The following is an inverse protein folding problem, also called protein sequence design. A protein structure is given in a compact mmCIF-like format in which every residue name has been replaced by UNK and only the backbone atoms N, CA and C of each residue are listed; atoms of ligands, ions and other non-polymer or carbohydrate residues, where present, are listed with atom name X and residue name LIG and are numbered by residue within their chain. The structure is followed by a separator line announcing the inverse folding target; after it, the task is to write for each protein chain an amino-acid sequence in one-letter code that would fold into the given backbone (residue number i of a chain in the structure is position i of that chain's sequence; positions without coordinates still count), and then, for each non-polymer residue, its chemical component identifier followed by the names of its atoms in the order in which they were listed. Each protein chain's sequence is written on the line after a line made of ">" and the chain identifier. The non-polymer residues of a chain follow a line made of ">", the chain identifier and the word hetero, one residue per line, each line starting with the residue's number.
data_IF_418522829349
#
_entry.id   IF_418522829349
#
_cell.length_a   1.000
_cell.length_b   1.000
_cell.length_c   1.000
_cell.angle_alpha   90.00
_cell.angle_beta   90.00
_cell.angle_gamma   90.00
#
_symmetry.space_group_name_H-M   'P 1'
#
loop_
_entity.id
_entity.type
_entity.pdbx_description
1 polymer ?
#
# COMPACT_ATOMS: atom_id res chain seq x y z
N UNK A 1 -16.47 13.38 -16.78
CA UNK A 1 -16.63 14.55 -16.18
C UNK A 1 -16.18 15.49 -15.96
N UNK A 2 -16.34 16.79 -16.76
CA UNK A 2 -15.52 18.11 -17.01
C UNK A 2 -15.85 18.75 -15.91
N UNK A 3 -14.72 18.76 -15.02
CA UNK A 3 -14.85 20.12 -13.78
C UNK A 3 -14.98 21.15 -14.45
N UNK A 4 -15.52 22.72 -13.74
CA UNK A 4 -16.10 24.19 -14.24
C UNK A 4 -14.61 24.53 -14.13
N UNK A 5 -13.25 23.98 -14.15
CA UNK A 5 -12.19 24.59 -13.96
C UNK A 5 -11.37 24.25 -15.11
N UNK A 6 -11.70 23.52 -16.17
CA UNK A 6 -10.54 22.74 -17.09
C UNK A 6 -10.00 23.87 -17.96
N UNK A 7 -10.21 25.21 -17.97
CA UNK A 7 -10.03 26.34 -19.49
C UNK A 7 -8.83 26.78 -19.01
N UNK A 8 -8.00 26.52 -17.89
CA UNK A 8 -6.46 27.23 -17.50
C UNK A 8 -6.18 28.81 -17.27
N UNK A 9 -7.95 29.52 -17.42
CA UNK A 9 -7.82 31.43 -17.14
C UNK A 9 -7.74 31.27 -16.31
N UNK A 10 -7.16 31.10 -15.01
CA UNK A 10 -7.02 31.25 -13.56
C UNK A 10 -5.75 31.69 -13.16
N UNK A 11 -5.07 32.85 -14.26
CA UNK A 11 -3.93 33.30 -14.03
C UNK A 11 -3.91 34.32 -13.28
N UNK A 12 -5.02 34.63 -12.75
CA UNK A 12 -5.29 36.41 -11.94
C UNK A 12 -5.47 35.81 -10.47
N UNK A 13 -5.95 34.70 -9.96
CA UNK A 13 -6.26 34.75 -8.84
C UNK A 13 -5.26 34.18 -7.38
N UNK A 14 -5.47 35.11 -6.72
CA UNK A 14 -3.95 34.94 -5.45
C UNK A 14 -5.17 34.43 -4.76
N UNK A 15 -4.76 33.05 -4.40
CA UNK A 15 -5.35 31.87 -3.38
C UNK A 15 -4.71 32.22 -1.84
N UNK A 16 -5.45 33.49 -1.57
CA UNK A 16 -4.58 33.54 -0.16
C UNK A 16 -4.41 31.93 0.82
N UNK A 17 -3.08 31.80 0.57
CA UNK A 17 -2.46 30.83 1.60
C UNK A 17 -2.24 30.51 3.14
N UNK A 18 -2.65 30.82 3.87
CA UNK A 18 -3.26 31.31 5.29
C UNK A 18 -2.62 30.72 6.67
N UNK A 19 -1.23 30.86 6.81
CA UNK A 19 -0.62 30.34 7.77
C UNK A 19 -0.82 30.93 9.02
N UNK A 20 -0.79 30.55 10.17
CA UNK A 20 -1.84 30.55 11.39
C UNK A 20 -0.49 32.12 12.22
N UNK A 21 0.42 32.43 11.32
CA UNK A 21 0.98 33.86 12.19
C UNK A 21 0.71 35.00 11.30
N UNK A 22 0.45 35.16 10.20
CA UNK A 22 -0.39 36.45 9.92
C UNK A 22 -1.88 36.81 9.71
N UNK A 23 -2.32 36.72 10.70
CA UNK A 23 -4.03 37.41 10.34
C UNK A 23 -4.20 38.81 10.89
N UNK A 24 -4.14 39.67 9.74
CA UNK A 24 -4.26 40.70 10.17
C UNK A 24 -5.65 41.14 10.41
N UNK A 25 -5.66 42.00 11.93
CA UNK A 25 -7.61 41.94 12.02
C UNK A 25 -8.56 42.29 11.45
N UNK A 26 -9.75 41.48 11.53
CA UNK A 26 -10.54 41.55 10.77
C UNK A 26 -11.22 43.27 10.68
N UNK A 27 -11.06 44.01 9.47
CA UNK A 27 -12.39 45.11 9.20
C UNK A 27 -13.48 45.16 10.44
N UNK A 28 -14.05 46.12 11.00
CA UNK A 28 -15.00 45.75 11.41
C UNK A 28 -16.52 45.61 10.60
N UNK A 29 -16.40 46.16 9.22
CA UNK A 29 -17.27 45.41 8.45
C UNK A 29 -17.47 44.47 8.00
N UNK A 30 -15.91 43.59 8.11
CA UNK A 30 -16.29 42.09 7.54
C UNK A 30 -17.03 41.30 8.80
N UNK A 31 -16.41 41.94 10.08
CA UNK A 31 -17.12 41.08 11.41
C UNK A 31 -18.80 41.24 11.48
N UNK A 32 -19.48 42.30 10.89
CA UNK A 32 -20.99 42.40 10.66
C UNK A 32 -21.16 41.81 10.02
N UNK A 33 -20.53 41.66 8.67
CA UNK A 33 -21.22 40.58 7.24
C UNK A 33 -20.62 39.38 8.08
N UNK A 34 -20.11 39.03 8.47
CA UNK A 34 -19.61 37.59 9.37
C UNK A 34 -20.96 37.00 9.87
N UNK A 35 -21.20 38.03 10.83
CA UNK A 35 -22.35 37.74 12.08
C UNK A 35 -23.74 37.68 11.34
N UNK A 36 -23.93 38.30 10.00
CA UNK A 36 -25.19 38.73 10.01
C UNK A 36 -25.36 36.86 8.92
N UNK A 37 -24.37 36.28 8.29
CA UNK A 37 -23.64 34.78 8.07
C UNK A 37 -24.07 33.97 9.21
N UNK A 38 -23.67 34.49 10.37
CA UNK A 38 -23.26 33.29 11.07
C UNK A 38 -24.91 33.32 11.66
N UNK A 39 -26.10 34.32 12.00
CA UNK A 39 -27.31 34.42 12.47
C UNK A 39 -27.99 33.66 11.56
N UNK A 40 -28.07 34.16 10.23
CA UNK A 40 -28.98 33.45 8.95
C UNK A 40 -28.80 31.68 8.55
N UNK A 41 -27.34 31.13 9.94
CA UNK A 41 -26.88 30.12 9.67
C UNK A 41 -27.52 29.33 10.86
N UNK A 42 -26.90 29.94 11.68
CA UNK A 42 -27.76 29.66 13.25
C UNK A 42 -29.64 28.77 13.45
N UNK A 43 -30.24 30.29 12.28
CA UNK A 43 -31.57 29.93 12.12
C UNK A 43 -31.75 28.50 10.84
N UNK A 44 -31.23 28.88 10.36
CA UNK A 44 -31.83 28.22 9.19
C UNK A 44 -30.83 26.55 9.32
N UNK A 45 -30.13 26.46 10.01
CA UNK A 45 -29.26 25.09 10.35
C UNK A 45 -29.98 23.83 10.48
N UNK A 46 -30.49 23.45 11.05
CA UNK A 46 -31.51 22.71 11.39
C UNK A 46 -32.51 22.16 9.37
N UNK A 47 -32.68 22.78 8.87
CA UNK A 47 -33.44 22.81 7.59
C UNK A 47 -32.19 22.28 6.49
N UNK A 48 -30.97 23.16 6.57
CA UNK A 48 -30.19 22.76 5.90
C UNK A 48 -29.88 21.24 6.10
N UNK A 49 -29.55 20.60 7.58
CA UNK A 49 -29.28 19.44 7.56
C UNK A 49 -30.19 18.20 7.33
N UNK A 50 -31.74 18.95 7.49
CA UNK A 50 -33.20 18.09 6.75
C UNK A 50 -32.82 17.78 5.38
N UNK A 51 -32.58 18.92 4.72
CA UNK A 51 -32.61 18.75 3.10
C UNK A 51 -31.20 18.00 2.53
N UNK A 52 -29.74 17.99 3.20
CA UNK A 52 -29.10 17.29 3.09
C UNK A 52 -29.52 15.67 3.45
N UNK A 53 -29.67 15.39 4.52
CA UNK A 53 -30.40 14.08 4.94
C UNK A 53 -31.40 13.48 3.71
N UNK A 54 -32.18 14.53 3.30
CA UNK A 54 -33.23 13.82 2.27
C UNK A 54 -32.45 13.59 1.39
N UNK A 55 -31.55 14.61 0.62
CA UNK A 55 -30.42 13.92 -0.15
C UNK A 55 -29.30 13.06 -0.39
N UNK A 56 -29.41 12.56 1.06
CA UNK A 56 -28.50 11.28 1.33
C UNK A 56 -27.07 11.81 1.15
N UNK A 57 -26.86 13.05 0.98
CA UNK A 57 -25.63 13.38 1.21
C UNK A 57 -25.12 14.33 2.09
N UNK A 58 -25.75 14.00 3.29
CA UNK A 58 -25.00 14.90 4.44
C UNK A 58 -23.85 13.72 5.16
N UNK A 59 -23.13 14.89 5.60
CA UNK A 59 -21.39 14.49 5.90
C UNK A 59 -21.17 15.74 7.33
N UNK A 60 -21.36 15.39 8.35
CA UNK A 60 -21.15 16.34 9.44
C UNK A 60 -19.65 17.16 9.34
N UNK A 61 -19.09 16.66 9.00
CA UNK A 61 -17.36 17.27 9.02
C UNK A 61 -17.43 18.23 7.43
N UNK A 62 -17.83 17.93 6.35
CA UNK A 62 -17.81 18.39 5.04
C UNK A 62 -18.91 19.66 5.76
N UNK A 63 -19.91 19.39 6.23
CA UNK A 63 -20.88 20.59 6.65
C UNK A 63 -20.33 21.37 8.06
N UNK A 64 -19.41 21.40 8.62
CA UNK A 64 -19.00 22.22 9.51
C UNK A 64 -17.79 22.99 8.96
N UNK A 65 -17.14 22.13 8.08
CA UNK A 65 -15.66 22.71 7.60
C UNK A 65 -16.39 23.80 6.67
N UNK A 66 -17.37 23.11 5.79
CA UNK A 66 -17.53 24.48 4.72
C UNK A 66 -18.51 25.38 5.72
N UNK A 67 -19.00 25.47 6.43
CA UNK A 67 -19.45 26.73 7.79
C UNK A 67 -18.00 27.51 7.93
N UNK A 68 -17.10 26.83 8.02
CA UNK A 68 -15.87 27.50 8.55
C UNK A 68 -15.06 28.39 7.45
N UNK A 69 -14.90 27.54 6.53
CA UNK A 69 -14.51 28.40 4.89
C UNK A 69 -15.37 29.31 4.29
N UNK A 70 -16.52 29.32 5.16
CA UNK A 70 -17.10 30.60 3.81
C UNK A 70 -17.17 31.69 5.29
N UNK A 71 -17.30 31.68 7.04
CA UNK A 71 -17.56 32.16 7.80
C UNK A 71 -16.08 33.10 8.05
N UNK A 72 -14.48 32.38 7.44
CA UNK A 72 -13.29 32.93 7.62
C UNK A 72 -13.02 33.67 6.14
N UNK A 73 -13.68 33.43 5.03
CA UNK A 73 -13.77 34.57 3.64
C UNK A 73 -14.68 35.58 4.08
N UNK A 74 -15.45 35.34 4.63
CA UNK A 74 -16.42 36.50 5.07
C UNK A 74 -15.57 37.56 5.94
N UNK A 75 -15.36 36.98 6.80
CA UNK A 75 -14.39 37.64 7.78
C UNK A 75 -13.22 38.23 7.44
N UNK A 76 -12.49 37.30 6.71
CA UNK A 76 -10.80 38.01 6.32
C UNK A 76 -10.80 38.33 5.21
N UNK A 77 -11.24 38.22 4.40
CA UNK A 77 -11.50 38.22 2.80
C UNK A 77 -12.15 39.32 2.64
N UNK A 78 -13.79 39.67 2.87
CA UNK A 78 -14.64 40.69 2.86
C UNK A 78 -15.87 40.24 1.48
N UNK A 79 -15.91 38.56 1.82
CA UNK A 79 -16.48 38.23 0.81
C UNK A 79 -17.93 38.56 0.91
N UNK A 80 -18.93 39.48 0.06
CA UNK A 80 -19.87 39.67 0.07
C UNK A 80 -20.80 38.46 -0.75
N UNK A 81 -21.78 38.20 -0.18
CA UNK A 81 -22.77 36.84 -0.62
C UNK A 81 -24.26 37.36 -0.48
N UNK A 82 -24.76 37.12 -1.38
CA UNK A 82 -25.98 37.92 -1.91
C UNK A 82 -27.14 36.83 -1.67
N UNK A 83 -27.00 35.40 -1.54
CA UNK A 83 -28.26 34.44 -1.41
C UNK A 83 -27.38 33.21 -0.82
N UNK A 84 -27.07 32.83 0.65
CA UNK A 84 -26.19 32.49 1.43
C UNK A 84 -27.00 31.19 1.64
N UNK A 85 -27.92 30.78 1.13
CA UNK A 85 -28.92 29.16 1.53
C UNK A 85 -27.86 28.67 -0.36
N UNK A 86 -28.14 29.02 -1.40
CA UNK A 86 -27.90 29.02 -2.99
C UNK A 86 -26.13 28.48 -2.93
N UNK A 87 -25.41 29.99 -1.92
CA UNK A 87 -23.99 29.50 -2.09
C UNK A 87 -23.28 28.23 -0.96
N UNK A 88 -24.32 28.62 -0.07
CA UNK A 88 -23.87 27.22 1.20
C UNK A 88 -23.78 25.94 0.39
N UNK A 89 -25.21 25.44 -0.23
CA UNK A 89 -25.13 24.53 -0.96
C UNK A 89 -23.91 24.13 -2.17
N UNK A 90 -23.68 25.11 -2.13
CA UNK A 90 -23.32 25.15 -3.83
C UNK A 90 -21.58 24.67 -3.38
N UNK A 91 -21.00 25.35 -2.16
CA UNK A 91 -19.47 25.12 -1.57
C UNK A 91 -19.64 24.21 -0.92
N UNK A 92 -20.81 23.43 -0.30
CA UNK A 92 -21.00 22.10 0.09
C UNK A 92 -20.92 21.04 -0.88
N UNK A 93 -21.34 20.95 -1.62
CA UNK A 93 -21.61 20.26 -2.61
C UNK A 93 -19.64 19.93 -2.98
N UNK A 94 -19.41 21.08 -3.50
CA UNK A 94 -18.03 21.31 -4.04
C UNK A 94 -16.84 20.53 -3.06
N UNK A 95 -17.20 20.68 -1.91
CA UNK A 95 -16.08 20.10 -0.74
C UNK A 95 -16.72 18.53 -0.72
N UNK A 96 -17.97 18.16 -0.68
CA UNK A 96 -18.12 17.18 -0.75
C UNK A 96 -17.66 15.86 -1.97
N UNK A 97 -17.93 16.90 -2.74
CA UNK A 97 -17.27 15.63 -4.24
C UNK A 97 -15.49 15.56 -3.99
N UNK A 98 -15.27 16.68 -3.75
CA UNK A 98 -13.59 16.87 -3.67
C UNK A 98 -12.83 15.60 -2.19
N UNK A 99 -14.13 15.56 -1.13
CA UNK A 99 -13.20 14.96 -0.26
C UNK A 99 -13.26 13.24 -0.41
N UNK A 100 -15.00 13.30 -0.96
CA UNK A 100 -14.93 11.66 -1.78
C UNK A 100 -14.01 11.61 -2.66
N UNK A 101 -13.57 12.17 -3.89
CA UNK A 101 -12.47 11.68 -4.62
C UNK A 101 -11.24 11.91 -3.65
N UNK A 102 -10.74 12.84 -3.05
CA UNK A 102 -9.53 12.38 -1.70
C UNK A 102 -9.66 10.91 -1.81
N UNK A 103 -10.76 10.47 -0.77
CA UNK A 103 -10.40 9.30 -0.19
C UNK A 103 -10.84 7.76 -1.07
N UNK A 104 -11.18 8.14 -2.30
CA UNK A 104 -11.28 7.42 -3.38
C UNK A 104 -10.11 6.93 -3.69
N UNK A 105 -8.69 7.82 -3.63
CA UNK A 105 -7.52 7.50 -3.62
C UNK A 105 -6.95 6.79 -2.83
N UNK A 106 -7.51 6.18 -1.67
CA UNK A 106 -6.98 5.30 -0.81
C UNK A 106 -7.82 4.16 -0.92
N UNK A 107 -7.00 2.91 -1.27
CA UNK A 107 -8.13 1.58 -0.91
C UNK A 107 -8.36 1.09 0.07
N UNK A 108 -9.76 0.73 0.22
CA UNK A 108 -10.26 0.27 1.37
C UNK A 108 -9.73 -0.98 2.28
N UNK A 109 -9.01 -0.54 3.72
CA UNK A 109 -8.45 -1.95 4.21
C UNK A 109 -9.31 -2.83 4.34
N UNK A 110 -9.26 -4.21 3.89
CA UNK A 110 -10.38 -5.12 3.69
C UNK A 110 -10.50 -5.32 5.84
N UNK A 111 -11.63 -5.28 6.18
CA UNK A 111 -11.85 -5.59 7.30
C UNK A 111 -11.19 -6.88 8.35
N UNK A 112 -10.63 -7.93 7.63
CA UNK A 112 -10.10 -8.86 7.96
C UNK A 112 -8.64 -8.97 7.62
N UNK A 113 -8.15 -8.45 7.07
CA UNK A 113 -6.67 -8.47 6.41
C UNK A 113 -5.87 -8.88 7.73
N UNK A 114 -5.10 -9.62 8.09
CA UNK A 114 -4.18 -10.43 9.07
C UNK A 114 -3.00 -9.90 7.47
N UNK A 115 -2.98 -8.59 7.79
CA UNK A 115 -1.32 -8.17 7.23
C UNK A 115 -0.15 -8.35 8.69
N UNK A 116 -0.29 -9.51 8.33
CA UNK A 116 1.26 -9.66 9.13
C UNK A 116 2.12 -9.47 8.39
N UNK A 117 2.72 -7.71 8.62
CA UNK A 117 3.56 -7.73 7.86
C UNK A 117 4.94 -8.96 7.17
N UNK A 118 4.77 -9.72 6.53
CA UNK A 118 5.63 -10.32 6.29
C UNK A 118 6.58 -9.73 5.62
N UNK A 119 7.52 -9.01 7.01
CA UNK A 119 8.81 -8.81 6.80
C UNK A 119 9.92 -10.09 6.71
N UNK A 120 9.20 -10.95 6.06
CA UNK A 120 9.94 -11.94 5.86
C UNK A 120 11.24 -11.81 5.09
N UNK A 121 12.15 -11.95 5.65
CA UNK A 121 13.79 -11.22 4.80
C UNK A 121 14.20 -11.54 4.03
N UNK A 122 14.23 -11.16 2.52
CA UNK A 122 13.98 -11.89 1.34
C UNK A 122 14.87 -12.46 0.89
N UNK A 123 16.29 -12.63 1.94
CA UNK A 123 17.24 -13.57 1.84
C UNK A 123 16.84 -14.32 3.21
N UNK A 124 15.91 -14.66 4.05
CA UNK A 124 16.14 -15.76 4.73
C UNK A 124 16.08 -17.02 4.02
N UNK A 125 15.13 -17.09 3.27
CA UNK A 125 14.59 -18.23 2.15
C UNK A 125 15.66 -18.46 1.62
N UNK A 126 16.26 -17.99 0.88
CA UNK A 126 17.75 -18.13 0.38
C UNK A 126 18.75 -18.34 1.57
N UNK A 127 18.90 -18.01 2.49
CA UNK A 127 19.90 -18.63 3.78
C UNK A 127 19.60 -20.05 3.80
N UNK A 128 18.09 -20.30 4.22
CA UNK A 128 17.53 -21.61 4.94
C UNK A 128 17.82 -22.60 3.82
N UNK A 129 18.01 -22.15 2.41
CA UNK A 129 18.12 -23.30 1.62
C UNK A 129 19.66 -23.29 1.54
N UNK A 130 20.30 -22.25 1.84
CA UNK A 130 22.19 -23.03 1.40
C UNK A 130 22.66 -23.86 2.70
N UNK A 131 21.59 -22.96 3.93
CA UNK A 131 21.51 -24.12 5.04
C UNK A 131 21.52 -25.16 4.93
N UNK A 132 20.69 -25.90 4.70
CA UNK A 132 19.95 -27.23 4.27
C UNK A 132 20.90 -27.99 3.07
N UNK A 133 21.20 -27.13 1.71
CA UNK A 133 21.79 -27.64 1.01
C UNK A 133 23.11 -28.16 1.64
N UNK A 134 23.88 -27.37 2.53
CA UNK A 134 25.12 -27.98 3.16
C UNK A 134 25.13 -29.28 4.33
N UNK A 135 23.98 -28.79 5.06
CA UNK A 135 23.40 -30.06 5.76
C UNK A 135 23.38 -31.59 5.03
N UNK A 136 23.20 -31.24 3.82
CA UNK A 136 22.61 -32.21 2.98
C UNK A 136 24.22 -33.03 2.32
N UNK A 137 25.04 -31.92 1.82
CA UNK A 137 26.50 -32.20 1.84
C UNK A 137 27.45 -32.99 2.89
N UNK A 138 27.26 -32.38 3.71
CA UNK A 138 27.86 -32.87 5.15
C UNK A 138 27.46 -34.64 6.05
N UNK A 139 26.03 -34.44 5.16
CA UNK A 139 25.58 -35.74 5.79
C UNK A 139 25.97 -36.74 4.42
N UNK A 140 26.18 -36.59 3.34
CA UNK A 140 26.42 -37.76 2.90
C UNK A 140 28.01 -37.67 2.20
N UNK A 141 28.56 -36.79 2.58
CA UNK A 141 30.11 -36.49 2.87
C UNK A 141 30.59 -37.69 3.88
N UNK A 142 30.13 -38.01 5.13
CA UNK A 142 30.07 -37.99 6.42
C UNK A 142 29.37 -40.05 5.95
N UNK A 143 28.77 -40.30 5.26
CA UNK A 143 28.17 -41.49 5.12
C UNK A 143 28.78 -42.59 3.88
N UNK A 144 29.38 -41.60 2.92
CA UNK A 144 29.97 -42.07 1.45
C UNK A 144 30.71 -42.03 1.41
N UNK A 145 31.37 -42.21 0.14
CA UNK A 145 33.17 -42.29 -0.21
C UNK A 145 33.24 -40.93 -0.80
N UNK A 146 34.62 -40.32 -0.67
CA UNK A 146 35.11 -39.39 -0.88
C UNK A 146 34.64 -39.14 -2.80
N UNK A 147 34.70 -40.62 -3.07
CA UNK A 147 34.19 -40.34 -5.03
C UNK A 147 33.11 -40.42 -5.10
N UNK A 148 31.67 -40.78 -4.50
CA UNK A 148 30.65 -41.01 -4.44
C UNK A 148 29.72 -39.60 -4.12
N UNK A 149 30.69 -38.67 -2.85
CA UNK A 149 30.50 -37.63 -2.29
C UNK A 149 30.46 -36.67 -4.01
N UNK A 150 31.94 -36.75 -4.24
CA UNK A 150 32.54 -35.53 -5.09
C UNK A 150 31.23 -35.35 -6.44
N UNK A 151 31.29 -36.71 -7.02
CA UNK A 151 29.65 -37.04 -8.20
C UNK A 151 28.31 -36.61 -7.61
N UNK A 152 27.96 -36.99 -6.63
CA UNK A 152 26.78 -36.28 -6.19
C UNK A 152 26.67 -34.80 -5.97
N UNK A 153 28.18 -34.06 -5.16
CA UNK A 153 27.98 -32.60 -5.08
C UNK A 153 28.13 -31.93 -6.41
N UNK A 154 28.77 -32.47 -7.75
CA UNK A 154 29.07 -32.09 -8.79
C UNK A 154 27.64 -31.83 -9.53
N UNK A 155 26.78 -33.28 -9.60
CA UNK A 155 25.34 -34.01 -10.03
C UNK A 155 24.59 -32.12 -9.53
N UNK A 156 24.30 -31.97 -8.24
CA UNK A 156 23.35 -31.24 -7.29
C UNK A 156 23.53 -29.82 -8.30
N UNK A 157 25.43 -29.00 -8.18
CA UNK A 157 25.65 -28.10 -7.93
C UNK A 157 25.63 -27.50 -9.27
N UNK A 158 25.59 -28.24 -10.11
CA UNK A 158 25.79 -28.10 -11.70
C UNK A 158 24.40 -28.18 -12.41
N UNK A 159 23.09 -28.84 -12.01
CA UNK A 159 21.87 -28.12 -12.30
C UNK A 159 21.31 -27.01 -12.88
N UNK A 160 20.53 -26.63 -13.64
CA UNK A 160 20.33 -27.83 -14.64
C UNK A 160 21.36 -28.15 -16.26
N UNK A 161 22.67 -27.63 -16.18
CA UNK A 161 23.66 -27.73 -17.08
C UNK A 161 23.93 -29.07 -16.94
N UNK A 162 24.18 -29.90 -16.40
CA UNK A 162 24.43 -31.11 -16.51
C UNK A 162 23.60 -32.56 -16.29
N UNK A 163 23.37 -33.28 -17.18
CA UNK A 163 23.11 -34.68 -17.03
C UNK A 163 23.93 -35.85 -16.51
N UNK A 164 23.43 -36.95 -16.86
CA UNK A 164 24.28 -38.20 -15.92
C UNK A 164 25.41 -38.79 -17.32
N UNK A 165 24.88 -38.19 -18.72
CA UNK A 165 26.04 -38.18 -19.52
C UNK A 165 26.71 -37.18 -19.97
N UNK A 166 26.16 -35.69 -19.50
CA UNK A 166 27.29 -35.05 -19.76
C UNK A 166 28.60 -35.19 -18.20
N UNK A 167 28.23 -35.32 -17.56
CA UNK A 167 29.28 -35.78 -16.05
C UNK A 167 30.00 -36.91 -16.21
N UNK A 168 29.22 -37.86 -16.94
CA UNK A 168 29.86 -39.17 -17.31
C UNK A 168 30.95 -38.45 -18.47
N UNK A 169 30.99 -37.64 -19.69
CA UNK A 169 31.84 -36.61 -20.04
C UNK A 169 33.33 -36.29 -19.05
N UNK A 170 32.73 -35.42 -18.50
CA UNK A 170 33.04 -34.72 -17.61
C UNK A 170 34.76 -35.27 -16.62
N UNK A 171 33.38 -36.78 -16.24
CA UNK A 171 34.51 -37.58 -14.92
C UNK A 171 35.18 -38.60 -15.62
N UNK A 172 34.41 -39.13 -16.99
CA UNK A 172 35.15 -40.30 -17.72
C UNK A 172 34.84 -41.49 -16.85
N UNK A 173 33.73 -41.23 -16.18
CA UNK A 173 32.44 -42.50 -15.38
C UNK A 173 31.27 -43.15 -15.92
N UNK A 174 31.01 -43.83 -16.05
CA UNK A 174 29.76 -44.32 -17.19
C UNK A 174 28.60 -44.02 -16.24
N UNK A 175 28.07 -43.01 -17.38
CA UNK A 175 26.57 -42.65 -17.28
C UNK A 175 25.62 -43.73 -15.75
N UNK A 176 25.72 -44.93 -16.38
CA UNK A 176 24.88 -46.14 -15.77
C UNK A 176 25.15 -46.15 -14.06
N UNK A 177 26.53 -46.06 -14.21
CA UNK A 177 27.33 -45.78 -12.26
C UNK A 177 27.11 -45.11 -11.56
N UNK A 178 27.09 -43.43 -12.52
CA UNK A 178 27.00 -42.28 -12.12
C UNK A 178 25.43 -42.14 -11.64
N UNK A 179 24.21 -42.70 -12.22
CA UNK A 179 23.12 -42.45 -12.14
C UNK A 179 22.79 -43.75 -11.16
N UNK A 180 23.84 -44.72 -10.99
CA UNK A 180 22.74 -45.74 -9.72
C UNK A 180 23.69 -45.04 -8.21
N UNK A 181 25.04 -43.91 -7.78
CA UNK A 181 25.48 -43.76 -7.49
C UNK A 181 24.39 -42.68 -6.70
N UNK A 182 24.43 -41.59 -7.20
CA UNK A 182 23.20 -40.89 -7.44
C UNK A 182 21.95 -40.90 -7.05
N UNK A 183 21.34 -42.24 -7.55
CA UNK A 183 19.96 -42.70 -7.08
C UNK A 183 20.15 -43.52 -5.57
N UNK A 184 21.05 -43.79 -5.26
CA UNK A 184 21.29 -44.66 -3.69
C UNK A 184 21.52 -43.52 -2.65
N UNK A 185 22.07 -42.49 -3.22
CA UNK A 185 22.27 -41.60 -2.49
C UNK A 185 20.87 -40.53 -2.02
N UNK A 186 19.91 -39.83 -3.19
CA UNK A 186 18.39 -39.77 -3.10
C UNK A 186 17.81 -40.73 -2.19
N UNK A 187 17.80 -41.55 -2.51
CA UNK A 187 16.70 -42.82 -1.95
C UNK A 187 16.93 -42.76 -0.48
N UNK A 188 18.75 -42.78 -0.03
CA UNK A 188 18.85 -42.48 1.21
C UNK A 188 18.15 -41.01 2.22
N UNK A 189 18.39 -40.17 1.55
CA UNK A 189 18.10 -38.91 1.35
C UNK A 189 16.44 -38.66 2.34
N UNK A 190 15.97 -39.48 0.90
CA UNK A 190 14.36 -39.44 1.12
C UNK A 190 13.61 -40.61 2.74
N UNK A 191 14.56 -41.19 2.69
CA UNK A 191 14.81 -41.76 4.07
C UNK A 191 14.94 -41.28 5.61
N UNK A 192 15.84 -40.09 5.21
CA UNK A 192 15.96 -39.41 6.66
C UNK A 192 14.93 -38.05 6.89
N UNK A 193 14.24 -38.59 7.76
CA UNK A 193 13.06 -38.12 8.23
C UNK A 193 13.61 -36.15 8.72
N UNK A 194 14.53 -36.32 9.18
CA UNK A 194 14.96 -34.92 9.85
C UNK A 194 15.43 -34.08 8.25
N UNK A 195 16.40 -34.23 7.46
CA UNK A 195 16.85 -33.49 6.46
C UNK A 195 14.91 -33.63 5.26
N UNK A 196 14.37 -34.46 5.30
CA UNK A 196 13.41 -34.33 4.89
C UNK A 196 11.88 -33.01 5.37
N UNK A 197 12.24 -33.20 6.56
CA UNK A 197 10.88 -32.52 7.30
C UNK A 197 11.78 -30.73 7.11
N UNK A 198 12.98 -30.22 7.43
CA UNK A 198 13.64 -29.41 7.04
C UNK A 198 13.43 -28.47 5.80
N UNK A 199 13.82 -29.65 4.68
CA UNK A 199 13.17 -29.35 3.08
C UNK A 199 11.55 -29.24 3.36
N UNK A 200 10.41 -29.38 3.89
CA UNK A 200 9.29 -29.10 4.10
C UNK A 200 9.21 -27.92 4.66
N UNK A 201 9.52 -27.44 5.41
CA UNK A 201 9.82 -25.83 5.92
C UNK A 201 10.71 -24.75 5.20
N UNK A 202 11.55 -25.10 4.08
CA UNK A 202 12.32 -23.85 3.50
C UNK A 202 11.26 -24.30 2.09
N UNK A 203 10.55 -25.31 1.76
CA UNK A 203 9.58 -25.28 0.88
C UNK A 203 8.21 -24.49 0.82
#
# INVERSE_FOLDING_TARGET
>A
MRLGNSNGNNKGKKYLKRGKGNMPEPKPAHRKMAQQFNDWFEEGMQEIINYLVYKEAYNEDVFNETYIRIYEKILYAGLSIKDYKAYYYRSYYTNYIQNKIAEDRYVSMPPFANLEAHHGNPHERERQQLMLENEVFDYVHRYYDRHEFELFKMYISLKPAVNYHTLAEITHIQAHSIQRIVSKILKDLRSNQKLVNKYKEVR
#
